data_IF_573004743331
#
_entry.id   IF_573004743331
#
_cell.length_a   1.000
_cell.length_b   1.000
_cell.length_c   1.000
_cell.angle_alpha   90.00
_cell.angle_beta   90.00
_cell.angle_gamma   90.00
#
_symmetry.space_group_name_H-M   'P 1'
#
loop_
_entity.id
_entity.type
_entity.pdbx_description
1 polymer ?
#
# COMPACT_ATOMS: atom_id res chain seq x y z
N UNK A 1 -24.39 -42.61 41.82
CA UNK A 1 -24.63 -44.11 41.97
C UNK A 1 -23.89 -44.88 40.49
N UNK A 2 -22.65 -44.72 40.26
CA UNK A 2 -22.07 -46.15 39.85
C UNK A 2 -22.35 -46.85 38.94
N UNK A 3 -21.92 -46.95 37.64
CA UNK A 3 -20.15 -47.47 37.69
C UNK A 3 -20.48 -49.09 37.33
N UNK A 4 -20.22 -49.05 35.85
CA UNK A 4 -19.15 -50.66 35.80
C UNK A 4 -19.94 -51.90 34.97
N UNK A 5 -19.46 -52.10 33.59
CA UNK A 5 -18.79 -53.20 33.41
C UNK A 5 -19.99 -53.80 32.37
N UNK A 6 -19.25 -54.12 31.11
CA UNK A 6 -18.11 -55.10 30.07
C UNK A 6 -18.42 -56.02 29.47
N UNK A 7 -18.60 -56.51 28.26
CA UNK A 7 -17.69 -57.12 27.32
C UNK A 7 -18.76 -57.66 26.42
N UNK A 8 -17.82 -57.10 25.14
CA UNK A 8 -18.66 -58.01 24.14
C UNK A 8 -17.55 -57.64 22.53
N UNK A 9 -16.54 -57.73 22.80
CA UNK A 9 -15.73 -58.38 21.56
C UNK A 9 -15.70 -58.77 20.14
N UNK A 10 -15.99 -57.75 19.27
CA UNK A 10 -16.51 -58.33 18.08
C UNK A 10 -15.26 -57.70 16.78
N UNK A 11 -14.26 -57.93 16.58
CA UNK A 11 -13.32 -57.39 15.25
C UNK A 11 -13.89 -57.73 14.18
N UNK A 12 -14.72 -56.82 13.86
CA UNK A 12 -14.75 -57.24 12.33
C UNK A 12 -14.29 -55.36 11.62
N UNK A 13 -13.60 -55.66 10.60
CA UNK A 13 -12.82 -54.99 9.46
C UNK A 13 -13.99 -54.32 8.95
N UNK A 14 -13.71 -53.04 8.54
CA UNK A 14 -14.48 -51.93 8.20
C UNK A 14 -13.72 -50.56 7.69
N UNK A 15 -13.67 -50.77 5.96
CA UNK A 15 -13.30 -49.23 5.47
C UNK A 15 -13.64 -48.30 5.73
N UNK A 16 -13.06 -47.31 5.51
CA UNK A 16 -13.23 -45.73 5.11
C UNK A 16 -14.73 -45.39 5.05
N UNK A 17 -14.62 -43.94 6.09
CA UNK A 17 -15.16 -42.25 5.78
C UNK A 17 -14.55 -41.12 6.72
N UNK A 18 -13.49 -40.74 6.01
CA UNK A 18 -13.08 -39.38 6.19
C UNK A 18 -13.67 -38.31 5.56
N UNK A 19 -14.62 -37.54 6.30
CA UNK A 19 -15.36 -36.64 5.55
C UNK A 19 -14.92 -35.81 6.78
N UNK A 20 -13.68 -34.91 6.42
CA UNK A 20 -13.40 -33.34 6.15
C UNK A 20 -14.43 -32.62 6.54
N UNK A 21 -14.39 -31.81 6.93
CA UNK A 21 -14.98 -30.21 7.42
C UNK A 21 -14.27 -29.87 6.46
N UNK A 22 -15.06 -29.03 5.39
CA UNK A 22 -14.88 -28.03 4.38
C UNK A 22 -14.79 -26.78 4.94
N UNK A 23 -14.32 -25.92 5.63
CA UNK A 23 -14.35 -24.44 6.25
C UNK A 23 -14.16 -23.92 5.11
N UNK A 24 -15.12 -22.89 4.95
CA UNK A 24 -15.32 -21.77 4.09
C UNK A 24 -13.59 -21.15 3.69
N UNK A 25 -13.58 -21.18 2.21
CA UNK A 25 -12.43 -20.49 1.46
C UNK A 25 -13.11 -19.42 0.29
N UNK A 26 -13.47 -18.60 0.76
CA UNK A 26 -13.57 -17.42 -0.44
C UNK A 26 -11.96 -17.16 -0.84
N UNK A 27 -12.25 -17.44 -2.54
CA UNK A 27 -10.77 -17.40 -2.99
C UNK A 27 -10.35 -16.04 -2.84
N UNK A 28 -8.78 -16.02 -2.39
CA UNK A 28 -8.52 -14.92 -2.25
C UNK A 28 -7.99 -13.72 -3.72
N UNK A 29 -8.47 -12.85 -3.34
CA UNK A 29 -8.68 -11.96 -4.96
C UNK A 29 -7.41 -12.00 -5.44
N UNK A 30 -7.14 -12.92 -6.71
CA UNK A 30 -6.50 -12.98 -7.68
C UNK A 30 -5.56 -11.82 -7.59
N UNK A 31 -4.92 -11.28 -8.10
CA UNK A 31 -4.23 -10.35 -8.27
C UNK A 31 -3.66 -9.98 -9.69
N UNK A 32 -3.84 -9.59 -10.86
CA UNK A 32 -4.04 -10.12 -12.05
C UNK A 32 -2.52 -9.57 -12.39
N UNK A 33 -1.55 -10.82 -12.53
CA UNK A 33 -0.42 -10.30 -12.68
C UNK A 33 -0.55 -10.12 -14.52
N UNK A 34 -0.07 -8.77 -14.68
CA UNK A 34 0.86 -8.42 -15.98
C UNK A 34 1.64 -8.76 -16.03
N UNK A 35 2.02 -9.24 -17.18
CA UNK A 35 4.00 -9.92 -17.85
C UNK A 35 4.74 -8.51 -17.44
N UNK A 36 5.46 -8.87 -16.44
CA UNK A 36 6.58 -7.88 -15.75
C UNK A 36 5.87 -7.59 -14.37
N UNK A 37 6.45 -8.89 -13.21
CA UNK A 37 6.54 -8.75 -12.17
C UNK A 37 6.95 -7.80 -10.96
N UNK A 38 6.00 -6.74 -11.32
CA UNK A 38 5.84 -5.41 -10.79
C UNK A 38 5.42 -5.54 -9.64
N UNK A 39 6.31 -6.19 -8.41
CA UNK A 39 6.07 -6.55 -7.17
C UNK A 39 5.46 -4.87 -6.24
N UNK A 40 4.28 -4.33 -6.26
CA UNK A 40 3.57 -3.11 -6.05
C UNK A 40 3.25 -3.32 -4.26
N UNK A 41 3.39 -3.04 -3.14
CA UNK A 41 2.92 -3.34 -1.77
C UNK A 41 1.39 -2.95 -2.29
N UNK A 42 0.90 -4.83 -1.39
CA UNK A 42 -0.80 -4.75 -1.51
C UNK A 42 -1.03 -4.09 -0.06
N UNK A 43 -0.39 -3.61 0.74
CA UNK A 43 -0.85 -3.72 2.12
C UNK A 43 -0.20 -1.82 2.59
N UNK A 44 -0.85 -1.76 3.88
CA UNK A 44 -0.50 -0.56 4.14
C UNK A 44 1.47 -0.18 4.61
N UNK A 45 1.84 0.67 4.28
CA UNK A 45 3.69 0.83 4.50
C UNK A 45 3.96 2.00 4.55
N UNK A 46 4.50 1.99 5.93
CA UNK A 46 5.38 3.51 6.79
C UNK A 46 5.96 3.62 5.07
N UNK A 47 6.26 4.78 4.89
CA UNK A 47 6.92 5.49 3.43
C UNK A 47 8.33 6.16 4.36
N UNK A 48 8.06 6.94 4.98
CA UNK A 48 8.65 7.68 5.84
C UNK A 48 8.03 8.49 6.71
N UNK A 49 9.53 9.49 7.44
CA UNK A 49 8.95 11.18 7.51
C UNK A 49 9.52 11.97 7.09
N UNK A 50 8.76 13.31 6.38
CA UNK A 50 8.99 14.53 5.85
C UNK A 50 9.04 15.29 6.10
N UNK A 51 9.61 16.57 5.64
CA UNK A 51 9.65 17.67 6.09
C UNK A 51 8.75 18.89 4.73
N UNK A 52 7.86 18.70 5.10
CA UNK A 52 6.58 20.12 4.48
C UNK A 52 7.23 21.63 4.13
N UNK A 53 8.02 22.35 3.39
CA UNK A 53 8.63 23.26 3.66
C UNK A 53 7.44 24.64 3.73
N UNK A 54 6.25 24.28 2.81
CA UNK A 54 5.56 25.27 2.88
C UNK A 54 3.80 24.75 3.07
N UNK A 55 2.92 25.34 3.46
CA UNK A 55 1.25 24.77 3.18
C UNK A 55 1.11 24.35 1.97
N UNK A 56 0.14 23.36 1.61
CA UNK A 56 -0.32 22.92 0.89
C UNK A 56 -1.62 22.25 0.91
N UNK A 57 -2.30 21.71 -0.64
CA UNK A 57 -3.56 20.84 -0.46
C UNK A 57 -3.26 19.70 -0.36
N UNK A 58 -3.99 19.10 0.29
CA UNK A 58 -3.95 17.32 0.25
C UNK A 58 -5.69 16.87 0.25
N UNK A 59 -6.02 16.62 -1.26
CA UNK A 59 -7.08 16.39 -1.32
C UNK A 59 -8.02 17.32 -1.18
N UNK A 60 -7.27 18.47 -1.80
CA UNK A 60 -7.74 19.72 -1.78
C UNK A 60 -8.47 20.67 -0.06
N UNK A 61 -7.69 20.15 1.09
CA UNK A 61 -7.89 20.25 1.85
C UNK A 61 -6.42 21.05 2.72
N UNK A 62 -6.09 22.11 3.36
CA UNK A 62 -5.37 22.87 3.75
C UNK A 62 -4.54 21.76 4.53
N UNK A 63 -3.35 21.69 3.94
CA UNK A 63 -2.02 20.90 4.75
C UNK A 63 -0.92 21.74 5.31
N UNK A 64 -0.32 22.01 6.85
CA UNK A 64 0.11 23.07 7.06
C UNK A 64 1.83 22.73 6.96
N UNK A 65 2.87 23.52 6.57
CA UNK A 65 4.29 23.12 6.90
C UNK A 65 4.43 22.63 7.99
N UNK A 66 5.46 21.59 8.18
CA UNK A 66 5.73 20.88 9.18
C UNK A 66 6.25 19.28 8.70
N UNK A 67 6.56 18.81 9.70
CA UNK A 67 7.13 17.27 9.64
C UNK A 67 6.05 16.01 10.12
N UNK A 68 5.74 15.64 8.75
CA UNK A 68 4.61 14.38 8.94
C UNK A 68 5.37 13.28 8.72
N UNK A 69 5.06 11.77 9.46
CA UNK A 69 4.64 10.70 8.99
C UNK A 69 4.19 10.09 7.48
N UNK A 70 4.55 9.72 6.62
CA UNK A 70 3.95 9.42 4.99
C UNK A 70 3.91 7.81 5.58
N UNK A 71 2.41 7.39 5.33
CA UNK A 71 1.77 5.91 5.22
C UNK A 71 0.87 5.61 3.86
N UNK A 72 1.73 4.88 2.86
CA UNK A 72 1.02 4.75 1.99
C UNK A 72 -0.49 3.60 2.74
N UNK A 73 -1.36 3.92 2.25
CA UNK A 73 -2.57 2.97 2.63
C UNK A 73 -2.85 2.06 1.35
N UNK A 74 -3.66 0.46 1.92
CA UNK A 74 -4.39 -0.04 1.08
C UNK A 74 -5.07 0.28 0.11
N UNK A 75 -5.24 1.42 -0.26
CA UNK A 75 -6.71 1.88 -0.96
C UNK A 75 -5.97 2.45 -2.06
N UNK A 76 -6.33 1.77 -3.37
CA UNK A 76 -6.10 2.45 -4.58
C UNK A 76 -7.16 3.47 -4.86
N UNK A 77 -6.63 4.60 -6.30
CA UNK A 77 -7.39 5.64 -6.33
C UNK A 77 -8.89 4.67 -7.47
N UNK A 78 -9.54 5.58 -7.50
CA UNK A 78 -11.15 5.29 -7.86
C UNK A 78 -11.03 6.86 -8.43
N UNK A 79 -11.82 6.86 -9.77
CA UNK A 79 -12.55 5.13 -10.29
C UNK A 79 -11.23 4.72 -11.14
N UNK A 80 -11.23 3.27 -11.51
CA UNK A 80 -10.12 2.84 -12.50
C UNK A 80 -10.56 2.67 -13.70
N UNK A 81 -10.08 3.85 -14.38
CA UNK A 81 -10.32 3.78 -15.88
C UNK A 81 -9.53 2.98 -16.42
N UNK A 82 -10.78 2.31 -17.12
CA UNK A 82 -10.10 1.31 -18.12
C UNK A 82 -8.59 1.82 -18.99
N UNK A 83 -7.18 1.26 -18.79
CA UNK A 83 -6.35 1.69 -19.49
C UNK A 83 -5.54 2.96 -18.28
N UNK A 84 -6.06 2.89 -17.37
CA UNK A 84 -5.41 3.73 -16.15
C UNK A 84 -4.62 2.50 -14.80
N UNK A 85 -3.48 1.91 -14.61
CA UNK A 85 -3.05 1.31 -13.97
C UNK A 85 -3.71 1.77 -12.18
N UNK A 86 -4.52 1.55 -11.95
CA UNK A 86 -5.11 1.74 -10.82
C UNK A 86 -4.37 1.09 -9.40
N UNK A 87 -3.60 0.12 -9.90
CA UNK A 87 -2.94 -0.49 -8.57
C UNK A 87 -1.31 0.30 -8.37
N UNK A 88 -0.84 1.53 -9.51
CA UNK A 88 0.02 2.25 -9.60
C UNK A 88 -0.34 3.12 -8.59
N UNK A 89 -1.88 4.24 -8.24
CA UNK A 89 -1.85 4.76 -8.00
C UNK A 89 -2.85 4.29 -7.12
N UNK A 90 -1.93 5.19 -5.34
CA UNK A 90 -2.67 4.93 -4.20
C UNK A 90 -2.79 5.97 -3.46
N UNK A 91 -4.04 6.24 -2.24
CA UNK A 91 -3.57 6.82 -1.35
C UNK A 91 -2.68 6.93 -0.10
N UNK A 92 -2.04 7.98 -0.05
CA UNK A 92 -1.07 8.53 0.83
C UNK A 92 -1.60 9.23 2.20
N UNK A 93 -1.21 8.84 3.68
CA UNK A 93 -1.83 9.52 4.33
C UNK A 93 -0.36 10.45 5.14
N UNK A 94 -1.07 11.68 5.26
CA UNK A 94 0.21 12.36 5.85
C UNK A 94 -0.31 12.62 7.38
N UNK A 95 0.46 11.84 8.39
CA UNK A 95 0.28 11.49 10.09
C UNK A 95 0.86 12.62 10.72
N UNK A 96 0.57 13.18 11.87
CA UNK A 96 1.50 14.22 12.54
C UNK A 96 0.59 13.46 14.01
N UNK A 97 1.77 12.75 15.33
CA UNK A 97 1.32 12.23 16.18
C UNK A 97 0.38 11.44 16.49
N UNK A 98 0.82 10.48 15.45
CA UNK A 98 -0.75 9.73 15.16
C UNK A 98 -1.99 10.08 14.25
N UNK A 99 -2.19 10.97 14.37
CA UNK A 99 -3.49 11.50 13.66
C UNK A 99 -3.57 11.65 12.09
N UNK A 100 -4.15 11.25 11.13
CA UNK A 100 -4.16 11.73 9.32
C UNK A 100 -4.60 13.58 9.84
N UNK A 101 -3.48 13.78 8.95
CA UNK A 101 -3.33 15.57 8.98
C UNK A 101 -4.18 15.73 7.52
N UNK A 102 -3.64 14.49 6.46
CA UNK A 102 -4.23 14.58 5.34
C UNK A 102 -4.21 13.37 4.11
N UNK A 103 -4.44 13.28 3.27
CA UNK A 103 -4.30 12.67 2.08
C UNK A 103 -4.21 13.01 0.96
N UNK A 104 -3.34 12.15 0.05
CA UNK A 104 -3.33 12.36 -1.35
C UNK A 104 -2.91 11.48 -2.46
N UNK A 105 -3.08 11.37 -3.14
CA UNK A 105 -2.64 10.28 -4.54
C UNK A 105 -1.21 10.61 -4.66
N UNK A 106 -0.79 9.32 -4.68
CA UNK A 106 0.68 8.90 -5.09
C UNK A 106 0.92 8.03 -6.26
N UNK A 107 1.70 8.07 -6.88
CA UNK A 107 1.89 7.39 -8.30
C UNK A 107 3.35 6.50 -7.89
N UNK A 108 3.02 5.36 -7.87
CA UNK A 108 4.25 4.25 -7.68
C UNK A 108 5.08 4.14 -8.61
N UNK A 109 6.06 4.26 -9.05
CA UNK A 109 6.85 3.66 -9.99
C UNK A 109 7.70 2.81 -9.63
N UNK A 110 7.78 1.59 -10.17
CA UNK A 110 9.00 0.14 -9.81
C UNK A 110 10.31 1.35 -10.68
N UNK A 111 11.41 0.27 -9.57
CA UNK A 111 13.02 0.42 -9.85
C UNK A 111 13.69 0.61 -11.47
N UNK A 112 12.37 -0.35 -12.12
CA UNK A 112 12.98 -0.70 -13.76
C UNK A 112 12.17 0.64 -14.49
N UNK A 113 11.30 1.70 -14.09
CA UNK A 113 10.91 2.59 -14.92
C UNK A 113 11.17 4.09 -14.66
N UNK A 114 11.93 3.83 -13.43
CA UNK A 114 12.35 5.18 -12.68
C UNK A 114 13.46 5.96 -13.95
N UNK A 115 13.73 5.54 -14.46
CA UNK A 115 14.67 5.73 -15.70
C UNK A 115 14.38 6.76 -17.04
N UNK A 116 13.35 6.38 -17.23
CA UNK A 116 12.38 6.76 -18.09
C UNK A 116 11.42 8.32 -17.83
N UNK A 117 11.31 8.02 -16.10
CA UNK A 117 10.37 8.80 -15.78
C UNK A 117 10.83 9.80 -15.35
N UNK A 118 12.29 10.01 -14.16
CA UNK A 118 12.81 11.31 -13.79
C UNK A 118 13.78 11.73 -14.44
N UNK A 119 13.54 12.72 -14.63
CA UNK A 119 13.79 14.17 -14.79
C UNK A 119 15.88 14.42 -14.30
N UNK A 120 15.37 14.06 -13.08
CA UNK A 120 17.17 14.24 -12.40
C UNK A 120 17.58 13.10 -11.47
N UNK A 121 18.25 12.83 -11.16
CA UNK A 121 18.86 11.59 -10.52
C UNK A 121 17.58 11.55 -8.97
N UNK A 122 17.47 10.24 -8.68
CA UNK A 122 16.33 9.55 -7.86
C UNK A 122 17.21 10.01 -6.47
N UNK A 123 16.09 9.84 -5.19
CA UNK A 123 16.43 9.94 -4.31
C UNK A 123 17.28 8.76 -3.60
N UNK A 124 18.00 8.57 -2.55
CA UNK A 124 19.10 7.00 -2.41
C UNK A 124 17.69 6.10 -1.81
N UNK A 125 17.47 4.68 -1.91
CA UNK A 125 16.79 3.56 -1.51
C UNK A 125 17.03 4.33 0.20
N UNK A 126 15.78 3.92 0.56
CA UNK A 126 15.44 4.77 2.30
C UNK A 126 15.14 6.24 2.27
N UNK A 127 15.34 6.58 1.56
CA UNK A 127 15.31 8.14 1.49
C UNK A 127 13.86 9.33 0.78
N UNK A 128 13.89 10.18 1.31
CA UNK A 128 12.92 11.59 0.41
C UNK A 128 14.10 12.66 -0.54
N UNK A 129 12.65 13.34 -1.46
CA UNK A 129 13.53 14.22 -1.40
C UNK A 129 11.95 15.35 -1.59
N UNK A 130 12.01 16.30 -1.25
CA UNK A 130 10.96 17.48 -0.88
C UNK A 130 11.04 18.44 -2.07
N UNK A 131 10.61 18.84 -3.47
CA UNK A 131 11.22 19.57 -4.09
C UNK A 131 9.91 20.80 -4.01
N UNK A 132 10.21 22.41 -3.99
CA UNK A 132 9.38 23.49 -4.70
C UNK A 132 9.19 23.09 -6.48
N UNK A 133 8.57 22.50 -7.10
CA UNK A 133 8.47 22.66 -8.32
C UNK A 133 8.78 24.26 -9.14
N UNK A 134 9.09 24.51 -10.22
CA UNK A 134 8.57 25.64 -11.32
C UNK A 134 7.83 26.42 -10.95
N UNK A 135 7.61 27.86 -10.76
CA UNK A 135 6.56 28.47 -10.99
C UNK A 135 6.11 28.55 -9.50
N UNK A 136 6.25 27.65 -8.06
CA UNK A 136 6.20 27.68 -6.80
C UNK A 136 4.81 27.22 -6.50
N UNK A 137 4.01 26.58 -7.30
CA UNK A 137 2.43 26.47 -7.31
C UNK A 137 2.80 25.02 -6.72
N UNK A 138 3.59 24.24 -6.71
CA UNK A 138 3.59 22.63 -6.28
C UNK A 138 4.73 22.63 -5.83
N UNK A 139 4.36 21.53 -4.85
CA UNK A 139 5.44 20.95 -3.72
C UNK A 139 5.28 19.38 -4.17
N UNK A 140 6.67 18.94 -4.65
CA UNK A 140 6.61 17.51 -4.95
C UNK A 140 7.61 16.53 -3.75
N UNK A 141 6.76 15.62 -3.55
CA UNK A 141 7.46 14.71 -2.54
C UNK A 141 7.57 13.75 -3.26
N UNK A 142 9.14 13.04 -2.94
CA UNK A 142 9.32 11.83 -3.84
C UNK A 142 10.25 11.15 -3.01
N UNK A 143 9.09 9.81 -2.77
CA UNK A 143 10.32 9.20 -1.53
C UNK A 143 10.65 7.36 -2.49
N UNK A 144 11.92 7.15 -2.17
CA UNK A 144 12.47 5.88 -2.94
C UNK A 144 12.28 4.76 -1.68
N UNK A 145 11.33 3.65 -1.64
CA UNK A 145 11.66 2.62 -0.22
C UNK A 145 11.45 1.34 -1.31
N UNK A 146 13.11 1.13 -1.09
CA UNK A 146 13.39 -0.54 -1.68
C UNK A 146 13.87 -0.42 -2.83
N UNK A 147 13.93 0.82 -3.51
CA UNK A 147 14.00 0.48 -4.97
C UNK A 147 12.33 1.12 -5.71
N UNK A 148 11.63 0.87 -4.93
CA UNK A 148 10.45 1.87 -5.35
C UNK A 148 9.95 3.26 -4.60
N UNK A 149 9.83 3.60 -6.33
CA UNK A 149 9.58 5.42 -6.09
C UNK A 149 7.99 5.82 -5.79
N UNK A 150 7.40 6.60 -4.81
CA UNK A 150 6.34 7.45 -4.66
C UNK A 150 6.19 8.66 -4.88
N UNK A 151 5.60 9.18 -5.79
CA UNK A 151 5.74 10.54 -6.16
C UNK A 151 4.26 11.13 -6.09
N UNK A 152 4.34 12.12 -4.92
CA UNK A 152 2.91 12.82 -4.28
C UNK A 152 3.42 14.07 -4.61
N UNK A 153 2.31 14.48 -5.47
CA UNK A 153 2.00 16.06 -6.37
C UNK A 153 0.84 16.89 -5.22
N UNK A 154 1.08 17.84 -4.47
CA UNK A 154 0.67 18.80 -3.70
C UNK A 154 0.64 20.05 -4.30
N UNK A 155 -0.42 20.65 -4.76
CA UNK A 155 -0.37 22.04 -4.91
C UNK A 155 -0.43 23.10 -3.74
N UNK A 156 0.56 24.21 -3.64
CA UNK A 156 0.95 25.16 -2.95
C UNK A 156 -0.64 26.12 -2.44
N UNK A 157 -1.38 26.25 -1.14
CA UNK A 157 -2.42 26.49 -0.37
C UNK A 157 -1.96 27.55 0.74
#
# INVERSE_FOLDING_TARGET
MNQASMKGSCILRGLAAVLLFVAGSSPPAAALQLAGNVSVPAEELALGTIELPRPVLADGQALPAGAYDVHLTSRTASPETAGTLGELERWVEFRQGGAVMGRELASIVPATEIGDIAASAPPASGSSRVEVLRGNDYVRVWINRDGTHYLIHLAVG
#
